data_IF_841659658642
#
_entry.id   IF_841659658642
#
_cell.length_a   1.000
_cell.length_b   1.000
_cell.length_c   1.000
_cell.angle_alpha   90.00
_cell.angle_beta   90.00
_cell.angle_gamma   90.00
#
_symmetry.space_group_name_H-M   'P 1'
#
loop_
_entity.id
_entity.type
_entity.pdbx_description
1 polymer ?
#
# COMPACT_ATOMS: atom_id res chain seq x y z
N UNK A 1 -15.06 -2.80 -0.73
CA UNK A 1 -13.59 -2.59 -1.31
C UNK A 1 -12.95 -4.09 -1.53
N UNK A 2 -13.21 -5.02 -1.13
CA UNK A 2 -12.41 -6.57 -1.24
C UNK A 2 -12.68 -6.71 -3.26
N UNK A 3 -13.78 -6.62 -3.30
CA UNK A 3 -13.86 -6.97 -5.18
C UNK A 3 -13.23 -6.57 -5.62
N UNK A 4 -12.64 -5.06 -5.67
CA UNK A 4 -11.69 -4.34 -6.25
C UNK A 4 -10.59 -5.06 -5.94
N UNK A 5 -9.58 -5.35 -5.21
CA UNK A 5 -8.53 -5.61 -4.99
C UNK A 5 -8.86 -6.96 -5.35
N UNK A 6 -9.80 -7.89 -5.18
CA UNK A 6 -9.19 -9.42 -5.90
C UNK A 6 -9.35 -9.04 -7.49
N UNK A 7 -10.01 -7.71 -8.15
CA UNK A 7 -10.21 -7.96 -9.38
C UNK A 7 -8.89 -7.51 -9.84
N UNK A 8 -8.36 -6.31 -8.98
CA UNK A 8 -6.39 -5.88 -9.52
C UNK A 8 -6.09 -7.58 -9.38
N UNK A 9 -5.83 -8.18 -8.49
CA UNK A 9 -5.31 -9.41 -8.47
C UNK A 9 -5.10 -10.33 -9.54
N UNK A 10 -6.48 -10.06 -10.15
CA UNK A 10 -6.95 -11.36 -11.72
C UNK A 10 -6.61 -9.89 -12.93
N UNK A 11 -6.64 -8.97 -12.87
CA UNK A 11 -6.62 -8.54 -13.88
C UNK A 11 -5.66 -7.18 -14.47
N UNK A 12 -4.45 -7.41 -13.75
CA UNK A 12 -2.93 -6.52 -13.68
C UNK A 12 -2.60 -7.01 -14.72
N UNK A 13 -1.89 -6.46 -15.53
CA UNK A 13 -1.20 -6.45 -16.87
C UNK A 13 -0.26 -7.33 -16.67
N UNK A 14 0.57 -6.81 -16.29
CA UNK A 14 1.68 -7.99 -15.72
C UNK A 14 1.60 -9.01 -15.23
N UNK A 15 1.82 -10.22 -16.00
CA UNK A 15 1.80 -11.51 -15.63
C UNK A 15 2.68 -11.80 -14.77
N UNK A 16 3.67 -11.68 -14.49
CA UNK A 16 4.42 -12.31 -13.34
C UNK A 16 4.00 -11.62 -12.14
N UNK A 17 3.69 -10.13 -12.04
CA UNK A 17 3.12 -9.38 -10.55
C UNK A 17 1.74 -10.14 -10.79
N UNK A 18 0.96 -10.01 -11.24
CA UNK A 18 -0.33 -10.62 -11.66
C UNK A 18 -0.31 -11.40 -10.49
N UNK A 19 0.41 -12.54 -11.22
CA UNK A 19 0.18 -13.86 -10.39
C UNK A 19 0.50 -13.90 -9.01
N UNK A 20 2.11 -13.07 -8.30
CA UNK A 20 2.51 -12.71 -7.50
C UNK A 20 1.43 -12.14 -6.33
N UNK A 21 1.03 -11.24 -6.53
CA UNK A 21 -0.35 -10.12 -6.68
C UNK A 21 -1.21 -11.09 -5.93
N UNK A 22 -1.91 -11.84 -6.45
CA UNK A 22 -2.70 -13.48 -6.18
C UNK A 22 -2.51 -13.92 -5.23
N UNK A 23 -1.50 -14.68 -5.45
CA UNK A 23 -1.13 -15.20 -4.03
C UNK A 23 -0.67 -14.61 -2.82
N UNK A 24 -0.40 -12.85 -2.83
CA UNK A 24 -0.06 -12.49 -1.61
C UNK A 24 -1.61 -12.68 -0.69
N UNK A 25 -2.53 -11.75 -1.87
CA UNK A 25 -4.02 -11.39 -1.55
C UNK A 25 -4.24 -13.14 -0.84
N UNK A 26 -4.14 -14.48 -1.85
CA UNK A 26 -4.57 -15.70 -0.91
C UNK A 26 -3.98 -15.50 0.58
N UNK A 27 -2.43 -14.79 1.00
CA UNK A 27 -2.06 -15.63 1.79
C UNK A 27 -2.56 -14.69 3.25
N UNK A 28 -2.94 -13.29 2.47
CA UNK A 28 -3.67 -11.92 3.21
C UNK A 28 -4.88 -11.69 2.51
N UNK A 29 -6.06 -12.20 3.02
CA UNK A 29 -7.32 -11.29 2.43
C UNK A 29 -7.61 -10.29 2.44
N UNK A 30 -8.16 -9.46 1.88
CA UNK A 30 -8.70 -8.13 2.39
C UNK A 30 -9.66 -8.21 3.16
N UNK A 31 -10.43 -8.91 2.93
CA UNK A 31 -12.01 -8.89 3.57
C UNK A 31 -11.64 -8.08 5.13
N UNK A 32 -10.83 -8.66 6.77
CA UNK A 32 -11.14 -7.86 7.24
C UNK A 32 -10.27 -6.54 7.55
N UNK A 33 -9.77 -6.34 6.65
CA UNK A 33 -9.05 -5.39 6.10
C UNK A 33 -9.81 -3.64 5.91
N UNK A 34 -11.11 -4.18 4.85
CA UNK A 34 -11.72 -3.50 4.35
C UNK A 34 -13.01 -2.42 5.15
N UNK A 35 -13.23 -2.79 6.57
CA UNK A 35 -13.94 -2.17 7.21
C UNK A 35 -13.80 -0.48 7.29
N UNK A 36 -13.01 -0.44 7.35
CA UNK A 36 -12.34 1.21 7.79
C UNK A 36 -10.99 1.50 6.74
N UNK A 37 -11.01 2.99 7.10
CA UNK A 37 -9.74 3.91 6.20
C UNK A 37 -8.13 2.95 6.77
N UNK A 38 -8.33 3.42 7.65
CA UNK A 38 -7.02 2.95 8.68
C UNK A 38 -6.57 1.22 8.30
N UNK A 39 -7.71 0.65 8.65
CA UNK A 39 -6.95 -0.73 8.33
C UNK A 39 -6.68 -1.15 7.13
N UNK A 40 -7.72 -0.80 5.95
CA UNK A 40 -7.49 -0.96 4.64
C UNK A 40 -5.99 0.02 4.15
N UNK A 41 -5.00 0.94 4.71
CA UNK A 41 -4.24 1.64 3.87
C UNK A 41 -3.30 1.03 4.37
N UNK A 42 -3.20 0.31 6.03
CA UNK A 42 -2.44 -0.07 6.76
C UNK A 42 -1.85 -1.24 5.80
N UNK A 43 -3.27 -2.29 5.22
CA UNK A 43 -3.01 -4.03 4.42
C UNK A 43 -2.24 -3.55 3.44
N UNK A 44 -2.73 -2.55 2.29
CA UNK A 44 -1.95 -2.18 1.30
C UNK A 44 -0.62 -1.42 1.13
N UNK A 45 -0.44 -0.81 2.27
CA UNK A 45 0.89 -0.48 2.60
C UNK A 45 2.21 -1.94 2.89
N UNK A 46 1.62 -2.48 3.60
CA UNK A 46 2.21 -4.08 4.05
C UNK A 46 2.14 -5.24 2.52
N UNK A 47 0.89 -4.95 1.70
CA UNK A 47 0.94 -5.46 -0.10
C UNK A 47 2.23 -5.08 -0.32
N UNK A 48 2.31 -3.46 -0.12
CA UNK A 48 3.54 -2.94 -1.78
C UNK A 48 4.49 -2.34 -0.70
N UNK A 49 5.24 -3.35 0.38
CA UNK A 49 6.54 -3.24 1.11
C UNK A 49 6.86 -5.27 1.01
N UNK A 50 5.61 -5.87 0.66
CA UNK A 50 5.97 -7.32 0.20
C UNK A 50 6.74 -7.66 -1.24
N UNK A 51 6.25 -6.16 -2.15
CA UNK A 51 7.47 -6.08 -3.16
C UNK A 51 8.44 -5.31 -3.33
N UNK A 52 8.42 -4.48 -2.20
CA UNK A 52 9.49 -3.44 -2.46
C UNK A 52 10.92 -4.51 -1.49
N UNK A 53 10.17 -5.75 -0.83
CA UNK A 53 11.57 -6.75 -0.03
C UNK A 53 11.56 -7.75 -1.30
N UNK A 54 10.71 -7.86 -2.19
CA UNK A 54 11.21 -8.37 -3.60
C UNK A 54 12.20 -8.61 -4.36
N UNK A 55 12.38 -6.68 -4.26
CA UNK A 55 12.97 -5.99 -5.69
C UNK A 55 14.08 -5.56 -4.78
N UNK A 56 14.25 -5.56 -3.41
CA UNK A 56 15.42 -5.13 -2.74
C UNK A 56 15.34 -3.48 -2.58
N UNK A 57 14.28 -3.12 -2.36
CA UNK A 57 13.80 -1.75 -1.95
C UNK A 57 13.65 -1.45 -0.47
N UNK A 58 13.84 0.03 -0.03
CA UNK A 58 13.25 0.55 1.33
C UNK A 58 12.35 -0.14 1.59
N UNK A 59 11.59 -0.45 2.90
CA UNK A 59 10.25 -0.81 3.31
C UNK A 59 9.82 0.49 3.99
N UNK A 60 8.53 1.07 3.47
CA UNK A 60 7.63 2.05 4.51
C UNK A 60 7.62 1.46 5.15
N UNK A 61 7.08 2.68 6.59
CA UNK A 61 7.02 1.94 7.84
C UNK A 61 5.31 2.75 7.48
N UNK A 62 4.80 1.53 8.33
CA UNK A 62 3.21 1.59 7.61
C UNK A 62 2.33 2.09 8.99
N UNK A 63 2.88 3.33 10.01
CA UNK A 63 2.00 3.81 10.75
C UNK A 63 1.20 4.61 9.91
N UNK A 64 -0.30 4.92 10.18
CA UNK A 64 -1.58 5.39 10.03
C UNK A 64 -0.79 7.01 9.64
N UNK A 65 -0.24 7.65 10.77
CA UNK A 65 -0.35 9.29 10.34
C UNK A 65 0.49 8.80 9.21
N UNK A 66 2.14 8.44 9.14
CA UNK A 66 2.45 8.46 8.21
C UNK A 66 2.17 8.12 6.57
N UNK A 67 1.62 7.43 6.43
CA UNK A 67 0.51 6.80 5.52
C UNK A 67 -0.09 7.99 5.06
N UNK A 68 -1.04 8.55 5.75
CA UNK A 68 -1.98 9.70 5.88
C UNK A 68 -0.90 10.86 5.33
N UNK A 69 -0.37 11.25 5.65
CA UNK A 69 0.72 12.56 5.26
C UNK A 69 0.90 12.23 3.77
N UNK A 70 1.59 10.48 3.27
CA UNK A 70 2.16 10.56 2.18
C UNK A 70 1.35 10.16 1.36
N UNK A 71 -0.25 9.77 1.32
CA UNK A 71 -1.40 9.33 0.32
C UNK A 71 -2.26 10.14 0.90
N UNK A 72 -3.17 11.11 1.69
CA UNK A 72 -3.93 12.25 1.71
C UNK A 72 -3.69 13.57 1.75
N UNK A 73 -2.75 13.78 3.08
CA UNK A 73 -2.86 15.31 3.62
C UNK A 73 -1.34 15.94 3.08
N UNK A 74 -0.35 15.42 2.21
CA UNK A 74 1.14 15.97 2.17
C UNK A 74 1.70 15.96 3.66
N UNK A 75 3.11 16.39 3.74
CA UNK A 75 3.21 16.86 4.58
C UNK A 75 3.33 18.63 5.15
N UNK A 76 3.30 18.70 6.20
CA UNK A 76 3.41 19.70 6.47
C UNK A 76 4.36 21.20 5.68
N UNK A 77 4.46 21.85 4.98
CA UNK A 77 5.68 22.63 4.18
C UNK A 77 6.16 22.09 2.74
N UNK A 78 4.82 21.21 2.30
CA UNK A 78 5.61 20.78 0.82
C UNK A 78 4.76 21.50 -0.06
N UNK A 79 4.04 22.97 0.86
CA UNK A 79 3.20 24.00 -0.21
C UNK A 79 3.95 25.48 -0.20
N UNK A 80 5.97 24.87 -0.39
CA UNK A 80 6.46 25.33 -0.80
C UNK A 80 6.72 27.00 0.27
N UNK A 81 6.63 26.14 1.56
CA UNK A 81 7.26 27.11 2.35
C UNK A 81 7.85 26.13 3.35
N UNK A 82 9.35 25.51 3.51
CA UNK A 82 10.01 24.67 3.63
C UNK A 82 10.07 24.11 5.03
N UNK A 83 10.45 22.91 5.14
CA UNK A 83 10.88 22.06 6.15
C UNK A 83 11.35 20.61 5.65
N UNK A 84 12.31 20.38 5.04
CA UNK A 84 12.94 19.08 4.77
C UNK A 84 14.25 19.27 5.87
N UNK A 85 13.82 18.63 7.05
CA UNK A 85 15.73 18.27 7.60
C UNK A 85 16.17 17.15 6.47
N UNK A 86 17.38 17.05 6.56
CA UNK A 86 17.76 15.94 6.14
C UNK A 86 18.18 14.41 6.43
#
# INVERSE_FOLDING_TARGET
MSSLIHSISNLYPCTDCRTDFKESVKRSPPEPHTSNKQTLQVYLCERHNEVNRKLNKEQFECDPKLLDERWRTGVKGCDGGGLHPE
#
